data_IF_946845047409
#
_entry.id   IF_946845047409
#
_cell.length_a   1.000
_cell.length_b   1.000
_cell.length_c   1.000
_cell.angle_alpha   90.00
_cell.angle_beta   90.00
_cell.angle_gamma   90.00
#
_symmetry.space_group_name_H-M   'P 1'
#
loop_
_entity.id
_entity.type
_entity.pdbx_description
1 polymer ?
#
# COMPACT_ATOMS: atom_id res chain seq x y z
N UNK A 1 12.89 -2.06 25.98
CA UNK A 1 12.33 -1.04 25.46
C UNK A 1 12.35 -1.20 23.94
N UNK A 2 11.15 -1.71 23.82
CA UNK A 2 10.35 -1.40 22.56
C UNK A 2 10.21 -0.22 22.07
N UNK A 3 11.42 0.02 21.09
CA UNK A 3 11.40 1.26 20.10
C UNK A 3 10.71 1.24 19.11
N UNK A 4 9.19 0.26 18.78
CA UNK A 4 8.68 -0.19 17.51
C UNK A 4 7.80 1.16 17.15
N UNK A 5 7.73 1.94 18.01
CA UNK A 5 6.14 2.57 18.22
C UNK A 5 6.15 3.90 16.83
N UNK A 6 6.91 4.39 15.93
CA UNK A 6 6.57 5.59 14.92
C UNK A 6 7.33 5.63 13.70
N UNK A 7 7.70 4.12 13.38
CA UNK A 7 7.96 4.03 12.07
C UNK A 7 6.94 3.94 10.52
N UNK A 8 5.46 4.10 11.01
CA UNK A 8 4.60 4.02 10.47
C UNK A 8 3.81 5.48 10.33
N UNK A 9 4.28 6.48 10.77
CA UNK A 9 3.59 8.21 10.98
C UNK A 9 4.82 8.65 9.91
N UNK A 10 6.27 8.04 9.75
CA UNK A 10 6.90 8.93 8.79
C UNK A 10 6.89 8.75 7.51
N UNK A 11 6.73 7.46 7.04
CA UNK A 11 6.43 6.96 5.79
C UNK A 11 5.48 7.71 4.96
N UNK A 12 3.90 8.05 5.74
CA UNK A 12 3.30 9.03 4.84
C UNK A 12 3.28 10.05 4.26
N UNK A 13 4.40 10.64 4.35
CA UNK A 13 4.68 12.11 3.99
C UNK A 13 5.73 12.33 2.85
N UNK A 14 5.02 12.07 1.45
CA UNK A 14 5.47 12.92 0.09
C UNK A 14 4.44 12.91 -0.70
N UNK A 15 4.27 13.39 -1.10
CA UNK A 15 3.95 13.88 -2.83
C UNK A 15 2.87 13.24 -2.74
N UNK A 16 1.21 13.74 -2.43
CA UNK A 16 0.33 13.30 -3.25
C UNK A 16 0.13 13.15 -4.99
N UNK A 17 0.07 12.05 -5.46
CA UNK A 17 -0.07 11.70 -6.63
C UNK A 17 -1.46 12.75 -7.17
N UNK A 18 -1.82 13.44 -7.74
CA UNK A 18 -3.26 13.33 -8.08
C UNK A 18 -2.99 12.95 -9.62
N UNK A 19 -3.90 12.60 -9.89
CA UNK A 19 -4.08 12.12 -11.41
C UNK A 19 -5.51 12.39 -12.12
N UNK A 20 -5.83 11.93 -13.14
CA UNK A 20 -6.30 12.18 -14.51
C UNK A 20 -7.81 12.24 -13.26
N UNK A 21 -9.06 13.51 -13.28
CA UNK A 21 -9.75 13.87 -12.52
C UNK A 21 -10.77 12.40 -12.15
N UNK A 22 -10.62 12.25 -11.11
CA UNK A 22 -11.67 11.45 -10.55
C UNK A 22 -11.37 9.86 -10.35
N UNK A 23 -10.64 9.31 -10.63
CA UNK A 23 -9.80 8.06 -11.29
C UNK A 23 -9.02 7.62 -10.13
N UNK A 24 -7.97 8.18 -9.58
CA UNK A 24 -6.74 6.86 -8.67
C UNK A 24 -6.54 8.42 -7.49
N UNK A 25 -5.87 7.81 -6.99
CA UNK A 25 -5.12 8.85 -5.70
C UNK A 25 -3.89 7.86 -5.31
N UNK A 26 -2.69 8.45 -4.68
CA UNK A 26 -1.85 7.89 -4.49
C UNK A 26 -0.39 8.88 -4.10
N UNK A 27 0.46 7.99 -3.29
CA UNK A 27 1.80 8.81 -2.54
C UNK A 27 3.08 7.99 -2.75
N UNK A 28 4.17 8.76 -3.19
CA UNK A 28 5.28 8.55 -2.92
C UNK A 28 5.62 8.48 -1.38
N UNK A 29 6.94 7.53 -1.21
CA UNK A 29 7.64 7.36 -0.01
C UNK A 29 8.78 6.52 -0.15
N UNK A 30 9.62 7.56 1.05
CA UNK A 30 10.93 6.89 1.38
C UNK A 30 10.57 5.57 1.70
N UNK A 31 11.36 4.03 0.59
CA UNK A 31 11.15 2.73 0.78
C UNK A 31 11.45 2.55 2.43
N UNK A 32 11.23 2.26 3.53
CA UNK A 32 12.05 1.54 4.02
C UNK A 32 12.41 -0.02 3.21
N UNK A 33 13.73 0.05 3.04
CA UNK A 33 14.48 -1.00 2.27
C UNK A 33 14.34 -2.05 3.47
N UNK A 34 13.80 -3.07 3.57
CA UNK A 34 13.99 -4.31 4.39
C UNK A 34 15.34 -4.83 4.30
N UNK A 35 15.79 -5.10 4.73
CA UNK A 35 17.45 -5.71 4.88
C UNK A 35 17.15 -6.81 4.47
N UNK A 36 16.96 -7.11 3.37
CA UNK A 36 17.42 -8.63 2.78
C UNK A 36 18.85 -8.69 2.89
N UNK A 37 19.22 -9.65 4.31
CA UNK A 37 20.51 -9.76 4.56
C UNK A 37 21.15 -10.32 4.00
N UNK A 38 21.24 -10.39 2.27
CA UNK A 38 21.96 -10.50 1.81
C UNK A 38 22.23 -10.06 0.32
N UNK A 39 23.46 -10.88 0.13
CA UNK A 39 23.70 -10.88 -1.39
C UNK A 39 22.86 -10.32 -2.98
N UNK A 40 21.83 -11.67 -2.48
CA UNK A 40 20.81 -11.59 -3.44
C UNK A 40 19.56 -10.64 -3.35
N UNK A 41 19.38 -9.71 -4.32
CA UNK A 41 18.94 -8.96 -5.28
C UNK A 41 17.90 -9.17 -5.93
N UNK A 42 16.27 -9.02 -6.27
CA UNK A 42 15.91 -8.83 -7.15
C UNK A 42 16.14 -7.96 -8.73
N UNK A 43 15.89 -8.69 -9.93
CA UNK A 43 16.41 -7.66 -10.39
C UNK A 43 15.57 -5.87 -10.46
N UNK A 44 15.64 -5.27 -10.96
CA UNK A 44 15.60 -4.36 -10.57
C UNK A 44 14.63 -3.68 -12.19
N UNK A 45 13.36 -2.71 -11.83
CA UNK A 45 12.71 -2.61 -13.52
C UNK A 45 13.79 -1.67 -14.46
N UNK A 46 13.95 -1.88 -15.57
CA UNK A 46 14.77 -1.50 -16.76
C UNK A 46 14.45 0.42 -16.50
N UNK A 47 15.06 1.73 -16.33
CA UNK A 47 14.96 2.68 -16.58
C UNK A 47 14.62 3.22 -15.40
N UNK A 48 15.02 2.45 -14.16
CA UNK A 48 14.10 3.21 -13.15
C UNK A 48 14.97 4.43 -12.82
N UNK A 49 14.22 5.29 -12.51
CA UNK A 49 14.88 7.03 -11.74
C UNK A 49 15.23 6.77 -11.09
N UNK A 50 17.00 7.53 -11.07
CA UNK A 50 17.70 7.39 -9.99
C UNK A 50 17.59 8.07 -9.06
N UNK A 51 16.57 9.17 -9.11
CA UNK A 51 15.90 9.88 -7.52
C UNK A 51 15.24 9.23 -6.84
N UNK A 52 14.70 8.31 -7.95
CA UNK A 52 13.47 7.31 -6.78
C UNK A 52 14.34 5.69 -6.45
N UNK A 53 15.65 5.96 -6.62
CA UNK A 53 16.18 4.03 -6.10
C UNK A 53 15.52 4.08 -4.50
N UNK A 54 15.44 5.07 -3.77
CA UNK A 54 14.28 4.67 -2.22
C UNK A 54 13.07 5.09 -2.22
N UNK A 55 12.61 5.10 -3.11
CA UNK A 55 11.03 5.71 -3.42
C UNK A 55 9.97 4.59 -3.69
N UNK A 56 9.06 4.11 -2.74
CA UNK A 56 7.74 3.35 -3.43
C UNK A 56 6.51 4.26 -3.87
N UNK A 57 5.80 3.80 -4.64
CA UNK A 57 4.72 4.79 -5.03
C UNK A 57 3.46 3.74 -5.00
N UNK A 58 2.65 4.29 -4.35
CA UNK A 58 1.05 3.49 -3.55
C UNK A 58 0.33 4.37 -4.40
N UNK A 59 -0.53 3.66 -4.97
CA UNK A 59 -1.55 4.14 -5.91
C UNK A 59 -2.52 3.28 -5.51
N UNK A 60 -3.87 3.79 -5.33
CA UNK A 60 -5.45 3.67 -5.14
C UNK A 60 -6.19 4.12 -6.53
N UNK A 61 -6.17 3.07 -7.30
CA UNK A 61 -7.06 3.02 -8.32
C UNK A 61 -8.75 2.76 -8.35
N UNK A 62 -9.35 3.88 -8.52
CA UNK A 62 -10.66 3.73 -7.91
C UNK A 62 -11.89 2.90 -9.01
N UNK A 63 -12.88 1.70 -8.33
CA UNK A 63 -13.13 1.63 -6.74
C UNK A 63 -11.73 0.81 -5.75
N UNK A 64 -11.29 -0.05 -5.93
CA UNK A 64 -11.13 -0.84 -5.17
C UNK A 64 -9.53 -1.63 -5.92
N UNK A 65 -9.03 -0.83 -6.37
CA UNK A 65 -7.39 -1.53 -6.52
C UNK A 65 -6.91 -0.84 -6.15
N UNK A 66 -5.29 -1.45 -5.11
CA UNK A 66 -3.90 -0.45 -4.53
C UNK A 66 -3.04 -1.06 -5.38
N UNK A 67 -2.36 -0.25 -5.51
CA UNK A 67 -0.76 -0.50 -6.03
C UNK A 67 0.18 -0.23 -5.32
N UNK A 68 1.35 -0.97 -4.79
CA UNK A 68 2.74 -0.36 -4.49
C UNK A 68 3.94 -0.92 -4.92
N UNK A 69 4.58 -0.09 -5.66
CA UNK A 69 5.44 -0.12 -7.22
C UNK A 69 6.66 0.44 -6.41
N UNK A 70 7.43 -1.09 -6.43
CA UNK A 70 9.20 -1.01 -5.96
C UNK A 70 10.00 -0.85 -6.93
N UNK A 71 11.23 -0.30 -6.96
CA UNK A 71 12.10 -0.71 -7.97
C UNK A 71 12.10 -2.13 -8.50
N UNK A 72 12.13 -3.34 -8.15
CA UNK A 72 12.17 -4.61 -7.73
C UNK A 72 11.33 -5.33 -8.24
N UNK A 73 10.17 -4.88 -7.35
CA UNK A 73 8.94 -5.89 -7.86
C UNK A 73 7.59 -4.76 -7.62
N UNK A 74 6.34 -4.87 -8.28
CA UNK A 74 5.21 -4.79 -7.24
C UNK A 74 4.36 -5.25 -6.78
N UNK A 75 3.36 -5.00 -5.94
CA UNK A 75 2.23 -5.82 -5.54
C UNK A 75 1.04 -5.30 -6.24
N UNK A 76 -0.50 -5.99 -6.32
CA UNK A 76 -1.71 -5.06 -6.53
C UNK A 76 -2.79 -5.97 -5.53
N UNK A 77 -3.31 -5.31 -4.83
CA UNK A 77 -4.38 -5.91 -4.17
C UNK A 77 -5.72 -5.16 -4.74
N UNK A 78 -6.62 -5.81 -4.71
CA UNK A 78 -7.91 -5.71 -5.12
C UNK A 78 -8.92 -6.20 -3.92
N UNK A 79 -9.58 -5.37 -3.70
CA UNK A 79 -10.57 -5.58 -2.60
C UNK A 79 -12.17 -5.49 -2.98
N UNK A 80 -12.36 -7.14 -2.95
CA UNK A 80 -13.79 -7.95 -2.62
C UNK A 80 -14.41 -7.55 -2.10
N UNK A 81 -15.68 -6.16 -1.70
CA UNK A 81 -16.54 -6.01 -0.65
C UNK A 81 -17.85 -7.38 -1.17
N UNK A 82 -17.60 -8.15 0.28
CA UNK A 82 -18.88 -8.79 0.67
C UNK A 82 -19.89 -8.63 1.03
N UNK A 83 -19.97 -7.43 1.75
CA UNK A 83 -21.08 -6.58 2.59
C UNK A 83 -20.42 -5.66 3.44
N UNK A 84 -21.24 -4.73 4.40
CA UNK A 84 -20.52 -3.42 4.75
C UNK A 84 -19.89 -3.68 5.87
N UNK A 85 -19.86 -4.91 5.90
CA UNK A 85 -18.61 -5.27 7.54
C UNK A 85 -17.23 -5.98 6.89
N UNK A 86 -17.28 -6.78 5.80
CA UNK A 86 -16.65 -7.92 5.28
C UNK A 86 -16.09 -7.26 3.92
N UNK A 87 -14.74 -7.48 3.81
CA UNK A 87 -13.89 -7.38 2.30
C UNK A 87 -13.18 -8.75 2.70
N UNK A 88 -13.27 -9.48 1.40
CA UNK A 88 -11.55 -9.62 1.35
C UNK A 88 -10.69 -9.21 0.46
N UNK A 89 -9.58 -8.98 0.97
CA UNK A 89 -8.23 -8.51 0.40
C UNK A 89 -7.64 -9.92 -0.37
N UNK A 90 -7.44 -9.29 -1.71
CA UNK A 90 -6.64 -10.53 -2.77
C UNK A 90 -5.05 -9.67 -3.01
N UNK A 91 -3.84 -10.25 -2.52
CA UNK A 91 -3.09 -9.84 -3.42
C UNK A 91 -1.80 -10.82 -3.78
N UNK A 92 -1.38 -10.12 -5.11
CA UNK A 92 -0.57 -11.09 -6.31
C UNK A 92 0.78 -9.96 -5.77
N UNK A 93 1.82 -10.11 -6.15
CA UNK A 93 3.25 -10.06 -6.20
C UNK A 93 4.06 -10.30 -7.63
N UNK A 94 4.64 -9.29 -8.19
CA UNK A 94 4.87 -9.54 -9.43
C UNK A 94 6.49 -8.62 -9.51
N UNK A 95 7.47 -9.76 -9.99
CA UNK A 95 8.94 -9.52 -9.63
C UNK A 95 8.92 -9.30 -11.22
N UNK A 96 10.84 -8.22 -11.36
CA UNK A 96 11.01 -7.86 -12.69
C UNK A 96 11.65 -9.15 -13.73
N UNK A 97 11.37 -9.58 -14.49
CA UNK A 97 11.69 -10.73 -15.38
C UNK A 97 11.29 -12.01 -14.73
N UNK A 98 11.15 -12.90 -15.92
CA UNK A 98 10.69 -14.09 -15.83
C UNK A 98 11.48 -15.37 -14.53
N UNK A 99 12.75 -14.80 -14.91
CA UNK A 99 13.71 -15.65 -13.94
C UNK A 99 13.90 -15.43 -12.37
N UNK A 100 13.23 -14.07 -12.35
CA UNK A 100 12.83 -13.66 -10.80
C UNK A 100 11.43 -13.82 -10.22
N UNK A 101 10.67 -14.41 -11.30
CA UNK A 101 9.58 -14.72 -11.08
C UNK A 101 9.20 -16.15 -10.87
N UNK A 102 9.81 -17.20 -11.56
CA UNK A 102 9.55 -18.37 -11.84
C UNK A 102 10.97 -19.20 -11.49
N UNK A 103 12.10 -19.41 -11.19
CA UNK A 103 12.81 -20.10 -10.81
C UNK A 103 13.18 -19.95 -9.67
N UNK A 104 13.65 -21.51 -9.22
CA UNK A 104 14.41 -21.60 -8.44
C UNK A 104 15.89 -21.05 -7.33
N UNK A 105 16.07 -20.16 -8.04
CA UNK A 105 17.25 -19.42 -8.17
C UNK A 105 16.50 -18.42 -6.76
N UNK A 106 15.66 -17.76 -7.30
CA UNK A 106 15.05 -16.62 -6.23
C UNK A 106 14.00 -17.17 -5.56
N UNK A 107 13.46 -18.24 -5.18
CA UNK A 107 12.69 -19.07 -4.52
C UNK A 107 12.36 -18.65 -3.10
N UNK A 108 14.01 -18.83 -2.67
CA UNK A 108 13.90 -17.82 -0.76
C UNK A 108 13.88 -16.48 -0.67
N UNK A 109 14.24 -15.84 -2.00
CA UNK A 109 13.96 -14.51 -1.69
C UNK A 109 12.39 -14.10 -2.01
N UNK A 110 11.75 -14.68 -2.82
CA UNK A 110 10.40 -14.50 -3.18
C UNK A 110 9.73 -14.92 -1.61
N UNK A 111 9.68 -15.71 -1.02
CA UNK A 111 9.27 -16.15 0.33
C UNK A 111 9.51 -15.46 1.29
N UNK A 112 10.65 -14.86 1.61
CA UNK A 112 10.93 -13.77 2.62
C UNK A 112 10.28 -12.50 2.37
N UNK A 113 10.06 -11.92 1.00
CA UNK A 113 9.43 -10.50 0.43
C UNK A 113 7.88 -11.13 0.25
N UNK A 114 7.35 -12.00 0.32
CA UNK A 114 5.79 -12.80 0.55
C UNK A 114 5.41 -12.23 2.26
N UNK A 115 6.36 -13.14 2.94
CA UNK A 115 6.50 -13.20 4.43
C UNK A 115 6.38 -11.40 4.54
N UNK A 116 7.26 -10.30 4.36
CA UNK A 116 7.30 -9.20 4.96
C UNK A 116 6.25 -8.48 4.40
N UNK A 117 5.60 -8.53 3.60
CA UNK A 117 4.60 -8.21 3.13
C UNK A 117 2.84 -8.39 3.82
N UNK A 118 3.09 -9.64 3.97
CA UNK A 118 2.13 -10.59 4.71
C UNK A 118 2.16 -9.87 6.40
N UNK A 119 3.60 -9.70 6.88
CA UNK A 119 3.08 -9.63 8.54
C UNK A 119 3.02 -7.58 8.22
N UNK A 120 3.39 -7.22 7.18
CA UNK A 120 3.24 -5.44 6.87
C UNK A 120 0.96 -5.42 7.46
N UNK A 121 0.67 -6.28 6.31
CA UNK A 121 -0.66 -6.68 6.79
C UNK A 121 -1.34 -6.88 7.55
N UNK A 122 -0.70 -7.77 8.05
CA UNK A 122 -1.33 -8.25 9.48
C UNK A 122 -1.31 -6.38 10.65
N UNK A 123 -0.53 -5.73 10.76
CA UNK A 123 -0.45 -4.92 11.25
C UNK A 123 -1.70 -3.89 11.21
N UNK A 124 -1.85 -3.74 9.89
CA UNK A 124 -3.01 -2.53 9.17
C UNK A 124 -4.43 -3.38 9.57
N UNK A 125 -4.27 -4.85 9.43
CA UNK A 125 -5.54 -5.34 9.74
C UNK A 125 -6.35 -5.18 11.06
N UNK A 126 -6.00 -5.27 12.04
CA UNK A 126 -6.44 -4.98 13.25
C UNK A 126 -6.75 -3.63 13.69
N UNK A 127 -5.65 -2.36 13.13
CA UNK A 127 -6.37 -1.00 12.99
C UNK A 127 -7.88 -1.06 12.37
N UNK A 128 -7.60 -1.58 10.79
CA UNK A 128 -8.55 -1.84 10.07
C UNK A 128 -10.33 -1.90 10.88
N UNK A 129 -10.23 -3.18 11.58
CA UNK A 129 -11.05 -3.62 12.16
C UNK A 129 -11.66 -2.97 13.46
N UNK A 130 -10.55 -2.24 14.27
CA UNK A 130 -11.04 -1.09 15.41
C UNK A 130 -11.65 -0.67 14.60
N UNK A 131 -11.04 0.61 13.71
CA UNK A 131 -11.65 1.58 13.00
C UNK A 131 -13.20 1.27 12.80
N UNK A 132 -13.57 0.13 11.85
CA UNK A 132 -15.37 -0.16 11.90
C UNK A 132 -15.53 -0.96 12.91
N UNK A 133 -15.35 -0.96 14.03
CA UNK A 133 -15.75 -1.38 15.96
C UNK A 133 -15.96 0.43 15.87
N UNK A 134 -15.33 0.98 16.03
CA UNK A 134 -15.43 2.87 16.61
C UNK A 134 -16.36 3.49 15.63
N UNK A 135 -16.26 2.88 14.48
CA UNK A 135 -17.94 3.87 13.40
C UNK A 135 -19.18 3.33 13.78
N UNK A 136 -19.29 1.77 13.72
CA UNK A 136 -20.43 1.36 14.66
C UNK A 136 -20.91 1.84 16.12
N UNK A 137 -19.78 2.54 16.85
CA UNK A 137 -20.33 3.10 18.10
C UNK A 137 -21.55 4.13 17.87
N UNK A 138 -22.38 4.17 18.97
CA UNK A 138 -23.48 5.47 18.61
C UNK A 138 -22.89 6.58 18.65
N UNK A 139 -21.57 6.99 19.59
CA UNK A 139 -21.25 8.11 19.98
C UNK A 139 -20.35 9.09 18.42
N UNK A 140 -20.67 7.81 17.52
CA UNK A 140 -19.59 8.35 16.35
C UNK A 140 -20.06 9.48 15.46
N UNK A 141 -19.85 10.47 15.62
CA UNK A 141 -20.29 11.73 14.84
C UNK A 141 -19.71 11.92 13.53
N UNK A 142 -18.59 11.06 13.12
CA UNK A 142 -17.99 11.36 11.79
C UNK A 142 -16.28 11.58 12.37
N UNK A 143 -15.83 12.43 11.51
CA UNK A 143 -13.97 12.39 11.73
C UNK A 143 -14.07 13.90 10.51
N UNK A 144 -12.81 14.69 10.89
CA UNK A 144 -12.29 15.31 9.64
C UNK A 144 -11.24 14.91 9.22
N UNK A 145 -11.13 15.33 8.08
CA UNK A 145 -9.91 14.96 7.29
C UNK A 145 -8.72 15.75 7.78
N UNK A 146 -7.17 15.38 7.77
CA UNK A 146 -5.86 15.65 8.30
C UNK A 146 -5.83 16.73 6.77
N UNK A 147 -5.84 17.82 6.56
CA UNK A 147 -5.60 18.88 5.32
C UNK A 147 -3.76 18.62 5.30
N UNK A 148 -3.04 17.77 5.65
CA UNK A 148 -1.96 17.47 5.07
C UNK A 148 -1.60 15.76 4.93
N UNK A 149 -2.12 15.29 5.77
CA UNK A 149 -2.49 13.55 5.82
C UNK A 149 -3.34 13.27 4.84
N UNK A 150 -4.21 13.08 5.15
CA UNK A 150 -5.76 12.64 4.03
C UNK A 150 -5.84 13.13 2.73
N UNK A 151 -5.26 13.73 2.16
CA UNK A 151 -5.45 14.21 0.87
C UNK A 151 -5.81 13.39 -0.08
N UNK A 152 -5.02 12.14 -0.54
CA UNK A 152 -5.79 10.85 -1.36
C UNK A 152 -7.11 9.80 -0.65
N UNK A 153 -6.94 10.52 1.10
CA UNK A 153 -8.52 9.53 1.26
C UNK A 153 -9.50 10.45 1.00
N UNK A 154 -9.40 11.74 0.97
CA UNK A 154 -10.25 12.80 0.84
C UNK A 154 -10.40 12.98 -0.61
N UNK A 155 -9.32 12.82 -1.13
CA UNK A 155 -10.08 12.45 -2.73
C UNK A 155 -10.80 11.34 -3.27
N UNK A 156 -10.76 10.42 -2.85
CA UNK A 156 -11.80 9.26 -2.67
C UNK A 156 -13.12 9.30 -2.54
N UNK A 157 -12.89 10.07 -1.29
CA UNK A 157 -14.05 10.10 -0.76
C UNK A 157 -15.19 11.02 -1.27
N UNK A 158 -14.75 12.17 -2.04
CA UNK A 158 -15.04 12.78 -3.22
C UNK A 158 -15.36 12.29 -4.44
N UNK A 159 -14.76 11.14 -5.05
CA UNK A 159 -15.19 9.93 -5.86
C UNK A 159 -16.18 9.18 -5.36
N UNK A 160 -16.37 8.68 -4.18
CA UNK A 160 -17.56 8.71 -3.94
C UNK A 160 -19.10 9.02 -3.76
N UNK A 161 -18.70 10.24 -3.22
CA UNK A 161 -19.98 11.19 -3.04
C UNK A 161 -20.20 11.83 -4.41
N UNK A 162 -19.04 11.78 -5.17
CA UNK A 162 -19.61 12.22 -6.91
C UNK A 162 -20.46 11.20 -7.66
N UNK A 163 -20.24 10.07 -7.17
CA UNK A 163 -20.67 8.59 -8.13
C UNK A 163 -22.35 8.03 -7.42
N UNK A 164 -22.49 8.71 -6.39
CA UNK A 164 -23.63 8.10 -5.23
C UNK A 164 -25.14 9.79 -5.80
N UNK A 165 -24.38 10.66 -6.57
CA UNK A 165 -25.81 11.48 -6.96
C UNK A 165 -25.86 11.15 -8.53
#
# INVERSE_FOLDING_TARGET
EITSGLVGSEMCIRDSIQGLPNRFAGQGTVVYNPSFDGKEKFPCFPNWPKEKENIAEYVALFPNVMLGIHKDHYYAYWLEPINHEFTIEHMEIYYVGDEAATSTKYKTLRQKNHKQWEDIQKEDVDIIQSMQTGRNSPAYNGGNFSPKMDNPTHHFHKWVAGTLI
#
